data_IF_594616022302
#
_entry.id   IF_594616022302
#
_cell.length_a   1.000
_cell.length_b   1.000
_cell.length_c   1.000
_cell.angle_alpha   90.00
_cell.angle_beta   90.00
_cell.angle_gamma   90.00
#
_symmetry.space_group_name_H-M   'P 1'
#
loop_
_entity.id
_entity.type
_entity.pdbx_description
1 polymer ?
#
# COMPACT_ATOMS: atom_id res chain seq x y z
N UNK A 1 -1.25 -11.14 22.56
CA UNK A 1 -2.11 -11.13 21.37
C UNK A 1 -1.36 -12.20 20.22
N UNK A 2 -2.53 -13.56 20.34
CA UNK A 2 -2.38 -14.82 19.46
C UNK A 2 -3.27 -14.18 18.29
N UNK A 3 -2.29 -13.42 17.39
CA UNK A 3 -2.86 -13.13 16.26
C UNK A 3 -1.65 -14.49 15.04
N UNK A 4 -3.69 -15.61 15.37
CA UNK A 4 -2.83 -16.76 14.05
C UNK A 4 -2.84 -16.24 12.98
N UNK A 5 -1.79 -16.07 12.00
CA UNK A 5 -1.44 -15.80 11.24
C UNK A 5 -2.63 -16.90 9.92
N UNK A 6 -3.43 -16.00 9.42
CA UNK A 6 -4.30 -16.39 8.79
C UNK A 6 -3.34 -17.54 7.07
N UNK A 7 -3.75 -18.64 6.90
CA UNK A 7 -3.25 -19.51 5.85
C UNK A 7 -2.62 -18.11 4.63
N UNK A 8 -3.21 -17.23 4.08
CA UNK A 8 -3.48 -16.18 3.02
C UNK A 8 -2.27 -15.18 3.84
N UNK A 9 -1.71 -15.26 5.26
CA UNK A 9 -0.16 -14.24 5.48
C UNK A 9 0.49 -15.50 5.50
N UNK A 10 0.80 -16.65 5.41
CA UNK A 10 2.14 -17.35 5.04
C UNK A 10 2.93 -17.19 3.91
N UNK A 11 4.04 -16.80 3.94
CA UNK A 11 4.97 -16.21 3.21
C UNK A 11 4.66 -14.52 2.90
N UNK A 12 4.02 -13.89 3.44
CA UNK A 12 3.51 -13.03 2.89
C UNK A 12 4.87 -11.94 3.51
N UNK A 13 5.67 -12.05 4.89
CA UNK A 13 6.71 -11.06 5.09
C UNK A 13 7.53 -11.39 3.78
N UNK A 14 8.27 -12.84 3.19
CA UNK A 14 9.13 -12.75 2.93
C UNK A 14 8.63 -11.66 1.00
N UNK A 15 7.57 -12.04 0.71
CA UNK A 15 7.21 -11.60 -0.25
C UNK A 15 6.66 -9.96 -0.42
N UNK A 16 6.56 -9.34 1.19
CA UNK A 16 6.95 -7.83 1.39
C UNK A 16 8.51 -7.33 0.81
N UNK A 17 9.49 -7.94 1.82
CA UNK A 17 10.81 -7.65 1.74
C UNK A 17 11.26 -7.52 -0.18
N UNK A 18 10.57 -8.77 -0.78
CA UNK A 18 11.11 -8.98 -2.44
C UNK A 18 10.30 -7.59 -3.32
N UNK A 19 9.10 -7.34 -2.71
CA UNK A 19 8.21 -6.48 -3.52
C UNK A 19 8.68 -5.27 -2.95
N UNK A 20 9.27 -4.34 -1.78
CA UNK A 20 9.49 -3.24 -1.67
C UNK A 20 10.86 -2.86 -1.90
N UNK A 21 11.98 -3.84 -1.81
CA UNK A 21 12.96 -3.69 -2.63
C UNK A 21 13.61 -3.59 -4.02
N UNK A 22 12.85 -4.46 -4.58
CA UNK A 22 13.12 -4.51 -5.83
C UNK A 22 12.07 -3.71 -7.18
N UNK A 23 12.51 -2.62 -7.43
CA UNK A 23 12.23 -1.93 -8.26
C UNK A 23 12.74 -1.26 -9.71
N UNK A 24 13.62 -2.06 -9.84
CA UNK A 24 14.43 -2.11 -11.36
C UNK A 24 13.35 -1.55 -12.55
N UNK A 25 13.81 -0.56 -13.20
CA UNK A 25 13.33 -0.07 -14.25
C UNK A 25 11.76 0.94 -13.78
N UNK A 26 11.36 1.42 -12.42
CA UNK A 26 10.08 1.63 -12.10
C UNK A 26 10.55 2.97 -11.04
N UNK A 27 10.17 3.77 -11.27
CA UNK A 27 9.81 4.95 -10.58
C UNK A 27 9.05 4.90 -9.32
N UNK A 28 8.25 4.68 -8.17
CA UNK A 28 7.32 4.71 -7.88
C UNK A 28 7.17 5.66 -6.45
N UNK A 29 5.98 6.47 -6.34
CA UNK A 29 5.89 7.08 -5.12
C UNK A 29 4.55 6.86 -4.91
N UNK A 30 4.61 6.23 -3.52
CA UNK A 30 3.60 5.94 -2.41
C UNK A 30 3.22 7.07 -1.72
N UNK A 31 2.00 7.88 -1.53
CA UNK A 31 1.26 8.71 -0.42
C UNK A 31 0.38 8.29 0.88
N UNK A 32 0.74 8.35 1.88
CA UNK A 32 -0.51 7.85 3.01
C UNK A 32 -0.49 8.63 3.84
N UNK A 33 -2.23 9.29 3.96
CA UNK A 33 -2.48 10.08 4.90
C UNK A 33 -3.35 9.74 5.55
N UNK A 34 -3.28 10.40 6.52
CA UNK A 34 -4.44 9.60 8.15
C UNK A 34 -5.18 10.83 8.69
N UNK A 35 -6.68 11.09 7.98
CA UNK A 35 -6.75 12.01 8.94
C UNK A 35 -7.35 12.37 10.22
N UNK A 36 -7.65 12.85 11.29
CA UNK A 36 -8.08 12.97 12.01
C UNK A 36 -9.75 12.75 12.01
N UNK A 37 -10.38 12.54 10.97
CA UNK A 37 -11.85 12.42 10.84
C UNK A 37 -12.13 10.83 10.45
N UNK A 38 -10.90 9.91 10.64
CA UNK A 38 -11.11 8.55 10.76
C UNK A 38 -10.72 8.08 9.23
N UNK A 39 -11.01 9.19 8.21
CA UNK A 39 -10.22 9.14 6.66
C UNK A 39 -8.98 9.02 6.71
N UNK A 40 -8.55 7.53 5.76
CA UNK A 40 -7.58 7.19 5.36
C UNK A 40 -7.41 7.46 3.55
N UNK A 41 -5.97 7.93 3.36
CA UNK A 41 -5.85 8.26 2.00
C UNK A 41 -4.84 7.58 1.55
N UNK A 42 -4.81 6.45 0.78
CA UNK A 42 -3.86 6.22 -0.14
C UNK A 42 -3.74 6.58 -1.38
N UNK A 43 -2.43 7.04 -1.88
CA UNK A 43 -2.31 7.59 -3.23
C UNK A 43 -1.02 6.97 -3.39
N UNK A 44 -1.39 6.10 -4.42
CA UNK A 44 0.63 5.65 -5.50
C UNK A 44 0.20 6.16 -6.84
N UNK A 45 1.79 6.42 -7.31
CA UNK A 45 2.03 6.34 -8.75
C UNK A 45 3.00 5.74 -9.20
N UNK A 46 3.41 4.74 -10.17
CA UNK A 46 4.23 4.37 -10.64
C UNK A 46 4.49 4.89 -12.37
N UNK A 47 5.66 4.58 -12.50
CA UNK A 47 6.47 5.09 -13.82
C UNK A 47 7.41 3.90 -14.49
N UNK A 48 7.32 3.42 -15.56
CA UNK A 48 8.20 2.54 -16.35
C UNK A 48 9.00 3.26 -17.02
N UNK A 49 10.60 2.82 -16.71
CA UNK A 49 11.47 3.78 -17.48
C UNK A 49 12.18 2.84 -18.91
N UNK A 50 11.12 1.87 -18.98
CA UNK A 50 11.71 1.34 -20.50
C UNK A 50 10.47 1.28 -21.10
N UNK A 51 9.35 1.61 -20.76
CA UNK A 51 8.02 1.67 -21.43
C UNK A 51 7.44 3.02 -22.08
N UNK A 52 8.07 3.86 -20.60
CA UNK A 52 7.36 5.17 -20.48
C UNK A 52 6.28 5.43 -20.00
N UNK A 53 5.37 4.08 -19.75
CA UNK A 53 4.23 4.25 -19.27
C UNK A 53 4.16 4.51 -18.04
N UNK A 54 3.29 5.07 -17.45
CA UNK A 54 3.18 5.72 -16.00
C UNK A 54 1.53 5.37 -15.55
N UNK A 55 1.71 4.85 -14.47
CA UNK A 55 -0.52 4.77 -14.09
C UNK A 55 -0.61 5.10 -12.17
N UNK A 56 -1.44 5.63 -11.94
CA UNK A 56 -1.35 6.15 -10.50
C UNK A 56 -3.02 5.28 -10.10
N UNK A 57 -2.81 5.35 -8.90
CA UNK A 57 -4.34 4.84 -7.31
C UNK A 57 -4.39 5.37 -6.87
N UNK A 58 -5.68 5.97 -6.42
CA UNK A 58 -6.26 6.50 -5.29
C UNK A 58 -6.86 5.48 -4.40
N UNK A 59 -6.70 5.14 -3.37
CA UNK A 59 -7.59 4.42 -2.25
C UNK A 59 -8.14 5.03 -1.14
N UNK A 60 -9.27 5.48 -0.92
CA UNK A 60 -9.83 6.11 0.43
C UNK A 60 -10.42 4.97 1.23
N UNK A 61 -9.97 5.14 2.52
CA UNK A 61 -10.84 3.84 3.30
C UNK A 61 -11.35 4.87 4.29
N UNK A 62 -12.40 4.84 4.71
CA UNK A 62 -13.52 5.08 5.82
C UNK A 62 -13.18 4.02 6.89
N UNK A 63 -13.19 4.67 7.76
CA UNK A 63 -13.28 3.89 9.42
C UNK A 63 -14.36 5.07 10.21
N UNK A 64 -15.48 4.24 9.79
CA UNK A 64 -16.49 4.63 11.13
C UNK A 64 -15.71 5.18 12.61
N UNK A 65 -15.70 6.61 13.05
CA UNK A 65 -15.24 6.67 14.30
C UNK A 65 -16.94 6.21 14.78
N UNK A 66 -17.19 5.28 15.38
CA UNK A 66 -18.12 4.69 16.27
C UNK A 66 -17.39 5.48 17.64
N UNK A 67 -18.34 6.24 18.00
CA UNK A 67 -18.27 7.27 18.98
C UNK A 67 -18.65 6.09 20.64
N UNK A 68 -17.26 5.59 21.08
CA UNK A 68 -17.68 5.11 22.27
C UNK A 68 -18.44 5.60 23.17
#
# INVERSE_FOLDING_TARGET
MCNTPTYCDLGKAAKDVFNKAYGFGVVKIDLRTKSCSGMKFFTSGHAYTDTGKASGNLETKYKSVTMD
#
